data_IF_127304461720
#
_entry.id   IF_127304461720
#
_cell.length_a   1.000
_cell.length_b   1.000
_cell.length_c   1.000
_cell.angle_alpha   90.00
_cell.angle_beta   90.00
_cell.angle_gamma   90.00
#
_symmetry.space_group_name_H-M   'P 1'
#
loop_
_entity.id
_entity.type
_entity.pdbx_description
1 polymer ?
#
# COMPACT_ATOMS: atom_id res chain seq x y z
N UNK A 1 -11.17 21.16 -1.85
CA UNK A 1 -11.43 20.00 -0.54
C UNK A 1 -10.48 19.21 0.05
N UNK A 2 -8.46 19.92 -0.22
CA UNK A 2 -7.60 18.66 0.50
C UNK A 2 -8.03 19.02 2.40
N UNK A 3 -7.87 21.01 2.55
CA UNK A 3 -7.73 21.77 3.50
C UNK A 3 -9.16 21.88 4.35
N UNK A 4 -10.39 22.04 3.44
CA UNK A 4 -11.69 22.54 4.51
C UNK A 4 -12.91 21.21 3.91
N UNK A 5 -12.53 19.94 3.27
CA UNK A 5 -13.44 19.12 3.23
C UNK A 5 -14.27 18.70 4.18
N UNK A 6 -13.92 18.39 5.37
CA UNK A 6 -14.24 17.50 6.84
C UNK A 6 -14.73 18.42 8.01
N UNK A 7 -15.39 19.60 8.17
CA UNK A 7 -15.46 20.15 8.50
C UNK A 7 -14.13 20.55 10.01
N UNK A 8 -14.06 20.69 10.94
CA UNK A 8 -13.23 20.86 11.86
C UNK A 8 -12.23 19.76 11.85
N UNK A 9 -12.44 18.85 11.30
CA UNK A 9 -11.61 17.51 11.05
C UNK A 9 -10.46 17.98 9.90
N UNK A 10 -10.32 18.61 8.86
CA UNK A 10 -9.83 18.86 8.12
C UNK A 10 -8.37 18.57 7.77
N UNK A 11 -7.87 19.69 9.16
CA UNK A 11 -6.34 19.48 9.23
C UNK A 11 -5.77 18.20 9.73
N UNK A 12 -6.38 17.61 10.72
CA UNK A 12 -6.06 15.92 11.09
C UNK A 12 -6.16 15.36 9.59
N UNK A 13 -6.80 15.19 8.78
CA UNK A 13 -7.65 14.46 7.90
C UNK A 13 -6.84 14.67 6.83
N UNK A 14 -6.54 15.65 6.54
CA UNK A 14 -5.09 16.21 5.52
C UNK A 14 -3.62 15.41 5.54
N UNK A 15 -3.47 15.73 7.45
CA UNK A 15 -2.12 15.15 7.88
C UNK A 15 -1.89 13.25 7.94
N UNK A 16 -3.22 12.81 8.45
CA UNK A 16 -3.60 11.46 8.58
C UNK A 16 -3.46 10.41 7.27
N UNK A 17 -4.28 10.99 6.71
CA UNK A 17 -4.73 10.53 5.29
C UNK A 17 -4.50 11.45 4.09
N UNK A 18 -4.36 12.56 3.87
CA UNK A 18 -3.40 12.87 2.92
C UNK A 18 -4.25 12.93 1.61
N UNK A 19 -6.12 12.78 1.26
CA UNK A 19 -6.54 12.83 0.44
C UNK A 19 -7.27 14.04 0.46
N UNK A 20 -7.39 14.32 -0.91
CA UNK A 20 -8.79 15.34 -1.27
C UNK A 20 -10.10 14.40 -0.58
N UNK A 21 -11.05 14.91 0.43
CA UNK A 21 -11.96 14.34 0.64
C UNK A 21 -13.39 15.89 0.83
N UNK A 22 -14.81 15.21 0.89
CA UNK A 22 -15.74 16.04 1.45
C UNK A 22 -16.40 15.39 2.30
N UNK A 23 -17.04 15.56 3.53
CA UNK A 23 -18.32 15.06 4.36
C UNK A 23 -19.45 16.17 3.91
N UNK A 24 -20.37 15.44 4.40
CA UNK A 24 -21.28 15.61 4.30
C UNK A 24 -22.38 15.31 5.55
N UNK A 25 -23.37 15.84 6.32
CA UNK A 25 -24.43 15.63 7.29
C UNK A 25 -25.15 14.65 6.88
N UNK A 26 -25.56 13.82 5.29
CA UNK A 26 -26.45 13.21 5.29
C UNK A 26 -25.72 11.52 5.24
N UNK A 27 -24.06 11.57 5.93
CA UNK A 27 -23.21 10.32 5.76
C UNK A 27 -22.52 10.19 4.73
N UNK A 28 -22.92 11.21 4.22
CA UNK A 28 -21.83 11.00 2.50
C UNK A 28 -20.83 11.61 2.89
N UNK A 29 -19.68 10.69 2.48
CA UNK A 29 -18.25 11.17 2.42
C UNK A 29 -17.58 10.88 1.26
N UNK A 30 -16.91 12.11 0.07
CA UNK A 30 -16.52 11.98 -1.08
C UNK A 30 -15.22 11.73 -0.94
N UNK A 31 -13.83 11.06 -1.42
CA UNK A 31 -12.68 11.01 -1.36
C UNK A 31 -12.25 10.83 -2.96
N UNK A 32 -11.28 11.48 -3.04
CA UNK A 32 -10.66 11.45 -4.66
C UNK A 32 -8.98 10.76 -4.16
N UNK A 33 -8.91 10.01 -5.44
CA UNK A 33 -7.57 9.91 -5.33
C UNK A 33 -6.79 10.68 -6.59
N UNK A 34 -6.10 11.37 -6.41
CA UNK A 34 -6.02 12.23 -7.81
C UNK A 34 -5.53 11.40 -8.65
N UNK A 35 -5.55 11.07 -10.07
CA UNK A 35 -5.38 10.44 -11.41
C UNK A 35 -5.14 8.88 -10.92
N UNK A 36 -6.54 8.35 -10.27
CA UNK A 36 -6.70 7.24 -9.70
C UNK A 36 -7.95 6.89 -9.63
N UNK A 37 -8.80 7.94 -8.89
CA UNK A 37 -9.85 6.72 -9.13
C UNK A 37 -11.17 7.96 -8.11
N UNK A 38 -12.32 7.97 -7.70
CA UNK A 38 -12.98 8.28 -6.96
C UNK A 38 -13.91 7.31 -6.16
N UNK A 39 -13.94 7.73 -4.57
CA UNK A 39 -14.70 6.71 -3.90
C UNK A 39 -15.47 7.67 -3.26
N UNK A 40 -17.11 6.87 -3.29
CA UNK A 40 -17.85 7.37 -2.56
C UNK A 40 -18.27 6.70 -1.20
N UNK A 41 -18.14 7.16 -0.32
CA UNK A 41 -18.70 6.63 1.13
C UNK A 41 -19.90 6.68 1.80
N UNK A 42 -20.80 5.68 2.28
CA UNK A 42 -21.71 6.46 2.70
C UNK A 42 -22.18 5.28 3.93
N UNK A 43 -22.22 5.91 4.56
CA UNK A 43 -22.54 6.25 6.58
C UNK A 43 -23.10 6.59 7.46
N UNK A 44 -24.57 6.39 7.45
CA UNK A 44 -25.41 7.36 8.25
C UNK A 44 -25.16 8.04 9.63
N UNK A 45 -24.03 6.94 10.38
CA UNK A 45 -23.62 6.95 11.72
C UNK A 45 -22.52 8.39 11.35
N UNK A 46 -22.82 9.22 11.93
CA UNK A 46 -21.82 10.66 12.11
C UNK A 46 -21.51 10.52 13.88
N UNK A 47 -19.93 11.34 13.80
CA UNK A 47 -19.33 11.40 15.14
C UNK A 47 -19.85 12.99 15.13
N UNK A 48 -19.57 13.14 16.29
CA UNK A 48 -19.64 14.88 16.82
C UNK A 48 -19.51 15.80 15.96
N UNK A 49 -18.35 15.89 14.95
CA UNK A 49 -18.08 16.73 14.09
C UNK A 49 -19.05 17.00 13.14
N UNK A 50 -19.91 15.98 13.16
CA UNK A 50 -20.58 16.14 11.68
C UNK A 50 -20.25 15.08 10.29
N UNK A 51 -19.07 13.98 10.93
CA UNK A 51 -18.20 13.60 10.04
C UNK A 51 -18.82 12.12 9.71
N UNK A 52 -19.01 10.77 8.96
CA UNK A 52 -19.44 9.87 8.85
C UNK A 52 -18.41 8.67 9.73
N UNK A 53 -17.89 8.58 11.11
CA UNK A 53 -17.10 7.99 12.16
C UNK A 53 -16.46 6.60 10.84
N UNK A 54 -17.32 5.85 10.41
CA UNK A 54 -16.80 4.63 9.85
C UNK A 54 -15.94 5.05 8.30
N UNK A 55 -16.38 6.13 7.78
CA UNK A 55 -16.32 6.18 6.43
C UNK A 55 -14.60 7.02 6.86
N UNK A 56 -14.52 7.61 7.88
CA UNK A 56 -12.91 8.09 8.19
C UNK A 56 -12.05 7.13 8.54
N UNK A 57 -12.54 6.07 9.19
CA UNK A 57 -11.86 4.98 9.55
C UNK A 57 -11.55 4.00 8.26
N UNK A 58 -12.29 4.05 7.43
CA UNK A 58 -11.65 3.08 5.91
C UNK A 58 -11.02 4.01 5.58
N UNK A 59 -10.41 5.02 5.26
CA UNK A 59 -9.66 6.49 4.52
C UNK A 59 -8.33 6.29 5.04
N UNK A 60 -8.29 5.87 6.75
CA UNK A 60 -6.93 5.64 7.41
C UNK A 60 -6.55 4.39 7.15
N UNK A 61 -7.50 2.99 7.15
CA UNK A 61 -7.06 1.70 6.83
C UNK A 61 -6.35 1.90 5.15
N UNK A 62 -7.15 2.05 4.24
CA UNK A 62 -6.55 2.60 3.27
C UNK A 62 -5.49 3.33 2.45
N UNK A 63 -4.82 3.66 3.58
CA UNK A 63 -3.23 4.79 3.04
C UNK A 63 -2.70 3.79 4.24
N UNK A 64 -3.19 2.66 4.91
CA UNK A 64 -2.20 2.16 5.58
C UNK A 64 -1.67 1.01 4.70
N UNK A 65 -2.66 0.56 4.32
CA UNK A 65 -2.57 -0.53 3.19
C UNK A 65 -2.05 -0.02 1.82
N UNK A 66 -2.55 0.86 0.85
CA UNK A 66 -2.08 1.36 0.24
C UNK A 66 -0.81 2.98 0.09
N UNK A 67 -0.08 2.90 -1.26
CA UNK A 67 0.53 4.17 -0.92
C UNK A 67 -0.06 5.25 -2.02
N UNK A 68 -1.15 5.70 -1.42
CA UNK A 68 -2.88 6.60 -2.07
C UNK A 68 -1.81 8.37 -1.45
N UNK A 69 -1.30 8.60 -0.01
CA UNK A 69 -0.74 9.59 0.60
C UNK A 69 -0.71 10.55 -0.43
N UNK A 70 -1.35 11.84 -0.82
CA UNK A 70 -0.31 12.83 -1.41
C UNK A 70 1.21 13.00 -1.38
N UNK A 71 1.73 12.73 0.12
CA UNK A 71 3.03 13.32 0.51
C UNK A 71 3.82 11.80 0.81
N UNK A 72 3.20 10.74 0.19
CA UNK A 72 3.99 9.50 0.12
C UNK A 72 5.35 9.13 -1.01
N UNK A 73 5.72 8.38 -1.29
CA UNK A 73 7.43 8.11 -1.79
C UNK A 73 6.62 6.55 -2.71
N UNK A 74 7.03 7.27 -4.08
CA UNK A 74 6.72 6.18 -4.90
C UNK A 74 8.16 5.57 -5.47
N UNK A 75 8.93 5.94 -4.96
CA UNK A 75 10.43 5.36 -5.31
C UNK A 75 11.08 4.62 -3.89
N UNK A 76 10.87 4.99 -3.06
CA UNK A 76 11.54 4.39 -1.65
C UNK A 76 10.34 3.30 -1.08
N UNK A 77 10.13 2.22 -1.99
CA UNK A 77 9.26 1.03 -1.39
C UNK A 77 9.80 0.22 -0.11
N UNK A 78 10.16 1.14 1.32
CA UNK A 78 10.33 0.56 2.40
C UNK A 78 8.78 0.48 2.99
N UNK A 79 8.05 0.66 2.76
CA UNK A 79 6.69 0.72 3.48
C UNK A 79 6.33 -0.75 2.55
N UNK A 80 5.89 -1.43 3.52
CA UNK A 80 5.18 -2.84 2.89
C UNK A 80 3.57 -2.19 2.26
N UNK A 81 3.61 -1.14 2.04
CA UNK A 81 2.22 -0.64 1.14
C UNK A 81 1.86 -0.96 -0.10
N UNK A 82 1.26 -1.53 -0.91
CA UNK A 82 0.63 -2.30 -1.83
C UNK A 82 0.72 -0.67 -3.28
N UNK A 83 0.98 -0.31 -4.08
CA UNK A 83 0.69 0.56 -5.16
C UNK A 83 0.27 0.05 -6.29
N UNK A 84 -0.98 -0.44 -6.52
CA UNK A 84 -2.04 -0.76 -7.64
C UNK A 84 -1.84 -0.03 -9.00
N UNK A 85 -0.47 1.02 -9.41
CA UNK A 85 -0.37 1.72 -10.54
C UNK A 85 0.87 0.99 -10.97
N UNK A 86 1.43 -0.11 -10.35
CA UNK A 86 2.43 -0.74 -10.67
C UNK A 86 1.80 -2.09 -11.03
N UNK A 87 2.35 -2.34 -12.42
CA UNK A 87 1.33 -3.78 -13.54
C UNK A 87 1.88 -4.43 -12.51
N UNK A 88 1.65 -5.92 -12.56
CA UNK A 88 2.14 -7.23 -11.75
C UNK A 88 3.05 -7.35 -13.28
N UNK A 89 4.01 -6.47 -13.51
CA UNK A 89 5.12 -6.82 -14.54
C UNK A 89 6.42 -8.04 -13.45
N UNK A 90 6.71 -8.88 -13.85
CA UNK A 90 7.28 -9.62 -13.31
C UNK A 90 8.96 -8.42 -12.77
N UNK A 91 9.18 -8.35 -11.48
CA UNK A 91 10.27 -7.48 -11.60
C UNK A 91 11.08 -7.84 -11.93
N UNK A 92 11.69 -8.83 -11.64
CA UNK A 92 13.25 -9.82 -12.36
C UNK A 92 13.04 -9.72 -14.02
N UNK A 93 12.16 -9.49 -14.55
CA UNK A 93 12.53 -8.98 -15.90
C UNK A 93 12.77 -7.49 -16.16
N UNK A 94 12.07 -6.59 -15.08
CA UNK A 94 12.78 -5.26 -15.74
C UNK A 94 13.66 -4.82 -14.79
N UNK A 95 14.19 -5.73 -14.12
CA UNK A 95 15.89 -5.66 -13.44
C UNK A 95 16.59 -5.95 -14.64
N UNK A 96 16.57 -7.41 -14.88
CA UNK A 96 17.05 -8.01 -16.00
C UNK A 96 17.44 -6.96 -17.41
N UNK A 97 16.17 -6.00 -17.66
CA UNK A 97 16.21 -5.47 -18.63
C UNK A 97 16.68 -3.75 -18.77
N UNK A 98 17.00 -3.09 -17.41
CA UNK A 98 17.58 -2.89 -16.56
C UNK A 98 19.12 -2.79 -16.83
N UNK A 99 19.76 -3.74 -16.47
CA UNK A 99 21.30 -4.50 -16.24
C UNK A 99 21.63 -4.55 -17.90
N UNK A 100 21.01 -5.05 -18.79
CA UNK A 100 21.04 -5.28 -20.04
C UNK A 100 21.55 -4.14 -20.84
N UNK A 101 20.75 -2.79 -20.45
CA UNK A 101 20.80 -1.75 -21.05
C UNK A 101 21.92 -0.77 -20.39
N UNK A 102 22.41 -0.89 -19.18
CA UNK A 102 23.20 -0.45 -18.73
C UNK A 102 24.62 -0.59 -19.05
N UNK A 103 24.70 -2.34 -19.16
CA UNK A 103 25.91 -3.06 -20.29
C UNK A 103 25.64 -2.37 -21.24
N UNK A 104 24.89 -2.16 -22.22
CA UNK A 104 24.99 -1.64 -23.60
C UNK A 104 25.61 0.34 -23.37
N UNK A 105 25.30 0.66 -22.09
CA UNK A 105 25.54 1.85 -22.72
C UNK A 105 27.18 2.24 -21.49
N UNK A 106 27.55 0.90 -21.23
CA UNK A 106 28.87 0.43 -20.50
C UNK A 106 29.02 0.90 -19.40
N UNK A 107 27.95 1.33 -18.27
CA UNK A 107 28.16 2.11 -17.12
C UNK A 107 28.31 0.91 -16.22
N UNK A 108 29.66 0.57 -16.28
CA UNK A 108 30.24 -0.37 -14.74
C UNK A 108 29.87 -0.12 -13.75
N UNK A 109 29.95 0.82 -13.25
CA UNK A 109 29.24 1.52 -11.87
C UNK A 109 27.61 0.87 -11.41
N UNK A 110 26.71 0.85 -12.21
CA UNK A 110 25.32 0.13 -12.22
C UNK A 110 25.70 -1.12 -12.15
N UNK A 111 26.45 -2.11 -13.23
CA UNK A 111 26.70 -3.19 -13.34
C UNK A 111 26.92 -3.92 -11.93
N UNK A 112 28.16 -3.07 -11.60
CA UNK A 112 29.23 -3.54 -10.05
C UNK A 112 28.51 -3.52 -9.12
N UNK A 113 27.12 -2.61 -9.05
CA UNK A 113 26.34 -2.48 -7.78
C UNK A 113 25.23 -3.96 -7.81
N UNK A 114 25.01 -4.33 -9.51
CA UNK A 114 24.06 -4.86 -9.24
C UNK A 114 24.01 -6.60 -8.33
N UNK A 115 23.23 -7.13 -8.01
CA UNK A 115 23.20 -7.93 -6.85
C UNK A 115 23.97 -8.22 -5.63
N UNK A 116 24.87 -6.87 -5.56
CA UNK A 116 25.38 -6.69 -4.28
C UNK A 116 24.81 -6.30 -3.23
N UNK A 117 24.86 -6.92 -1.93
CA UNK A 117 24.38 -6.06 -1.03
C UNK A 117 25.03 -5.00 -0.33
N UNK A 118 24.18 -3.68 0.41
CA UNK A 118 25.66 -2.97 0.89
C UNK A 118 26.70 -3.16 1.72
N UNK A 119 26.40 -4.33 3.09
CA UNK A 119 27.83 -5.38 3.14
C UNK A 119 28.72 -5.55 2.14
N UNK A 120 28.38 -6.08 1.14
CA UNK A 120 29.80 -6.75 0.26
C UNK A 120 30.00 -5.46 -0.45
N UNK A 121 29.27 -4.21 -0.96
CA UNK A 121 30.50 -3.14 -1.44
C UNK A 121 31.26 -2.28 -0.09
N UNK A 122 30.87 -2.45 1.18
CA UNK A 122 31.39 -1.77 2.48
C UNK A 122 32.79 -2.56 2.29
N UNK A 123 32.31 -4.37 2.33
CA UNK A 123 33.82 -4.92 2.65
C UNK A 123 34.58 -4.96 1.02
N UNK A 124 34.26 -4.57 -0.10
CA UNK A 124 35.06 -4.39 -1.17
C UNK A 124 35.91 -3.03 -1.18
N UNK A 125 35.01 -1.95 -0.64
CA UNK A 125 35.88 -0.55 -0.20
C UNK A 125 36.83 -0.73 1.13
N UNK A 126 36.72 -1.79 1.80
CA UNK A 126 37.44 -2.19 2.91
C UNK A 126 36.94 -1.16 4.18
N UNK A 127 35.64 -0.43 4.04
CA UNK A 127 35.42 0.39 5.02
C UNK A 127 35.01 -0.75 6.33
N UNK A 128 35.73 -0.84 7.39
CA UNK A 128 35.72 -1.44 8.30
C UNK A 128 34.93 -1.13 9.33
N UNK A 129 34.21 -0.05 9.61
CA UNK A 129 33.39 0.42 10.42
C UNK A 129 32.10 0.31 9.57
N UNK A 130 31.97 -0.03 8.48
CA UNK A 130 30.70 -0.02 8.07
C UNK A 130 30.48 -1.24 7.93
N UNK A 131 31.29 -2.44 8.01
CA UNK A 131 30.94 -3.32 8.02
C UNK A 131 30.40 -3.75 9.39
N UNK A 132 30.96 -3.28 10.29
CA UNK A 132 30.61 -3.75 12.27
C UNK A 132 29.22 -2.94 12.16
N UNK A 133 28.85 -2.12 11.42
CA UNK A 133 27.75 -1.23 11.70
C UNK A 133 26.33 -2.15 11.02
N UNK A 134 26.70 -2.59 10.18
CA UNK A 134 25.92 -2.77 9.24
C UNK A 134 25.90 -4.55 9.20
N UNK A 135 26.87 -5.76 10.08
CA UNK A 135 26.62 -6.63 10.91
C UNK A 135 25.81 -6.86 12.35
N UNK A 136 25.92 -5.53 12.70
CA UNK A 136 25.01 -5.29 14.22
C UNK A 136 23.73 -5.09 14.06
N UNK A 137 23.45 -4.23 12.98
CA UNK A 137 22.11 -3.90 12.78
C UNK A 137 21.31 -4.92 11.55
N UNK A 138 21.41 -6.01 11.73
CA UNK A 138 21.55 -6.89 10.61
C UNK A 138 19.59 -7.27 10.74
N UNK A 139 18.41 -6.93 9.88
CA UNK A 139 17.26 -7.13 10.38
C UNK A 139 17.26 -8.42 10.49
N UNK A 140 16.24 -9.06 10.91
CA UNK A 140 15.89 -10.60 10.67
C UNK A 140 14.87 -10.54 9.53
N UNK A 141 15.65 -10.55 8.17
CA UNK A 141 14.84 -10.61 6.58
C UNK A 141 13.72 -11.51 7.23
N UNK A 142 11.98 -11.44 6.98
CA UNK A 142 10.97 -12.35 7.30
C UNK A 142 11.63 -13.03 5.95
N UNK A 143 11.57 -14.10 5.35
CA UNK A 143 11.41 -14.86 4.17
C UNK A 143 10.59 -14.61 4.06
N UNK A 144 10.15 -14.26 2.60
CA UNK A 144 8.71 -14.50 2.11
C UNK A 144 9.03 -16.22 1.08
N UNK A 145 8.07 -16.79 1.78
CA UNK A 145 8.10 -18.32 1.70
C UNK A 145 8.36 -18.66 -0.03
N UNK A 146 9.64 -19.40 0.32
CA UNK A 146 9.95 -20.10 -1.23
C UNK A 146 9.03 -20.72 -1.84
N UNK A 147 8.76 -20.61 -2.86
CA UNK A 147 7.40 -21.43 -4.07
C UNK A 147 8.29 -22.71 -4.47
N UNK A 148 8.28 -23.58 -3.94
CA UNK A 148 8.97 -25.11 -4.15
C UNK A 148 8.79 -24.87 -5.43
N UNK A 149 9.53 -24.72 -6.77
CA UNK A 149 9.41 -25.49 -7.93
C UNK A 149 10.08 -26.42 -7.81
N UNK A 150 9.50 -27.79 -7.54
CA UNK A 150 9.60 -29.21 -7.89
C UNK A 150 8.19 -29.34 -8.32
N UNK A 151 7.44 -29.87 -9.72
CA UNK A 151 6.74 -30.65 -10.33
C UNK A 151 6.73 -30.63 -11.55
N UNK A 152 7.59 -31.39 -12.29
CA UNK A 152 7.68 -31.68 -13.49
C UNK A 152 6.70 -32.83 -14.32
N UNK A 153 5.65 -31.75 -15.22
CA UNK A 153 5.30 -33.18 -16.09
C UNK A 153 4.09 -33.66 -15.79
N UNK A 154 2.70 -32.95 -16.37
CA UNK A 154 1.69 -33.90 -16.93
C UNK A 154 0.61 -32.90 -17.86
N UNK A 155 0.55 -32.33 -18.66
CA UNK A 155 -0.15 -32.70 -20.10
C UNK A 155 -1.16 -31.54 -19.56
N UNK A 156 -1.75 -30.71 -21.08
CA UNK A 156 -3.20 -30.58 -21.57
C UNK A 156 -4.23 -29.92 -20.75
N UNK A 157 -4.45 -28.38 -21.02
CA UNK A 157 -5.09 -28.26 -22.35
C UNK A 157 -5.56 -26.70 -22.02
N UNK A 158 -5.78 -25.89 -23.04
CA UNK A 158 -5.91 -24.20 -23.06
C UNK A 158 -7.55 -23.96 -22.77
N UNK A 159 -7.60 -23.37 -21.61
CA UNK A 159 -8.87 -22.82 -20.76
C UNK A 159 -8.30 -21.08 -20.42
N UNK A 160 -8.63 -20.32 -21.49
CA UNK A 160 -8.50 -18.65 -21.19
C UNK A 160 -9.88 -18.73 -20.00
N UNK A 161 -9.91 -18.98 -19.06
CA UNK A 161 -10.89 -18.62 -17.73
C UNK A 161 -10.91 -17.38 -17.26
N UNK A 162 -11.64 -16.74 -17.69
CA UNK A 162 -12.27 -15.17 -17.30
C UNK A 162 -11.13 -15.15 -16.45
N UNK A 163 -11.16 -13.96 -16.01
CA UNK A 163 -10.51 -13.99 -13.81
C UNK A 163 -12.35 -12.89 -13.98
N UNK A 164 -13.33 -13.73 -13.35
CA UNK A 164 -14.81 -13.10 -12.95
C UNK A 164 -14.60 -11.49 -12.39
N UNK A 165 -14.79 -11.04 -13.11
CA UNK A 165 -14.90 -9.50 -12.44
C UNK A 165 -16.65 -9.66 -11.66
N UNK A 166 -16.60 -10.43 -10.91
CA UNK A 166 -17.68 -10.35 -10.19
C UNK A 166 -17.46 -11.06 -8.25
N UNK A 167 -16.34 -10.99 -7.62
CA UNK A 167 -16.29 -10.67 -6.60
C UNK A 167 -16.45 -9.50 -5.94
N UNK A 168 -17.96 -9.38 -5.27
CA UNK A 168 -18.48 -7.89 -4.73
C UNK A 168 -17.56 -7.93 -3.30
N UNK A 169 -17.23 -6.78 -3.27
CA UNK A 169 -16.33 -5.85 -2.12
C UNK A 169 -16.93 -6.17 -1.18
N UNK A 170 -17.41 -7.26 -0.16
CA UNK A 170 -18.59 -7.29 0.95
C UNK A 170 -18.07 -8.17 2.02
N UNK A 171 -16.36 -7.77 2.05
CA UNK A 171 -15.37 -8.65 3.11
C UNK A 171 -15.53 -7.29 3.98
N UNK A 172 -16.11 -6.92 4.90
CA UNK A 172 -16.70 -6.29 6.71
C UNK A 172 -14.80 -5.90 7.22
N UNK A 173 -14.50 -4.82 6.88
CA UNK A 173 -13.46 -4.27 7.52
C UNK A 173 -13.34 -3.99 9.00
N UNK A 174 -13.48 -4.88 10.17
CA UNK A 174 -13.82 -4.66 11.05
C UNK A 174 -12.84 -3.93 11.78
N UNK A 175 -12.66 -2.85 12.90
CA UNK A 175 -11.81 -2.63 13.41
C UNK A 175 -11.15 -2.99 14.59
N UNK A 176 -10.25 -2.80 15.06
CA UNK A 176 -9.48 -3.62 16.31
C UNK A 176 -10.06 -2.43 17.51
N UNK A 177 -10.04 -3.40 18.40
CA UNK A 177 -10.78 -2.71 19.70
C UNK A 177 -9.56 -2.12 21.10
N UNK A 178 -10.07 -0.69 21.04
CA UNK A 178 -9.48 -0.27 22.01
C UNK A 178 -10.44 0.23 23.25
N UNK A 179 -10.42 -0.40 24.30
CA UNK A 179 -11.16 -0.56 25.35
C UNK A 179 -11.11 0.36 26.17
N UNK A 180 -12.29 1.11 27.10
CA UNK A 180 -13.58 0.70 27.66
C UNK A 180 -14.41 2.03 28.05
N UNK A 181 -15.39 2.17 28.32
CA UNK A 181 -16.71 0.87 28.00
C UNK A 181 -18.17 1.02 27.72
N UNK A 182 -18.60 0.09 26.88
CA UNK A 182 -20.10 -0.09 26.67
C UNK A 182 -21.15 0.91 27.80
N UNK A 183 -21.44 1.04 25.79
CA UNK A 183 -23.24 1.29 26.50
C UNK A 183 -23.70 1.17 24.68
N UNK A 184 -24.88 0.48 24.55
CA UNK A 184 -25.73 0.35 23.82
C UNK A 184 -25.25 -0.35 21.98
N UNK A 185 -25.29 -1.52 22.21
CA UNK A 185 -25.66 -2.25 20.56
C UNK A 185 -26.96 -2.02 20.04
N UNK A 186 -26.54 -0.91 19.05
CA UNK A 186 -27.08 -0.46 18.07
C UNK A 186 -26.37 -0.10 16.84
N UNK A 187 -26.81 -0.98 15.53
CA UNK A 187 -26.66 -0.73 13.86
C UNK A 187 -24.94 -1.01 13.30
N UNK A 188 -25.06 -2.27 13.16
CA UNK A 188 -24.31 -3.13 11.51
C UNK A 188 -25.01 -2.07 10.78
N UNK A 189 -24.45 -1.17 10.08
CA UNK A 189 -24.62 -0.53 8.77
C UNK A 189 -23.70 -0.62 8.35
N UNK A 190 -23.55 -1.23 6.90
CA UNK A 190 -22.38 -1.05 5.87
C UNK A 190 -21.74 0.33 5.39
N UNK A 191 -20.75 0.45 5.52
CA UNK A 191 -20.28 1.30 4.30
C UNK A 191 -20.89 0.61 2.77
N UNK A 192 -21.32 1.68 2.29
CA UNK A 192 -21.71 1.69 1.24
C UNK A 192 -20.59 2.30 0.23
N UNK A 193 -19.65 1.32 -0.71
CA UNK A 193 -18.76 1.64 -1.60
C UNK A 193 -19.53 2.34 -2.97
N UNK A 194 -19.48 3.10 -3.80
CA UNK A 194 -19.99 3.81 -4.73
C UNK A 194 -19.16 3.88 -5.66
#
# INVERSE_FOLDING_TARGET
>A
MYSCGMYDLSGKFAFQVGLPAKSGVSGVLIVVVPNLMGIALFSPLLDKTGNPNRGVAFCKKLIEKFNFHNYDSLLHADSLKLDPRQRVGNRDTELVVSLLFAAKNGDLETIQRWGRTPLDEARQFNKLECVQLLENHRPERKRQPEVDENDEGSDSETTVSAYDSSQSISEVATAPEDGEPKSDKIQDQAIIIV
#
